data_IF_866320972293
#
_entry.id   IF_866320972293
#
_cell.length_a   1.000
_cell.length_b   1.000
_cell.length_c   1.000
_cell.angle_alpha   90.00
_cell.angle_beta   90.00
_cell.angle_gamma   90.00
#
_symmetry.space_group_name_H-M   'P 1'
#
loop_
_entity.id
_entity.type
_entity.pdbx_description
1 polymer ?
#
# COMPACT_ATOMS: atom_id res chain seq x y z
N UNK A 1 -45.67 16.37 1.47
CA UNK A 1 -44.77 15.59 0.46
C UNK A 1 -43.92 17.02 0.07
N UNK A 2 -42.78 16.68 0.67
CA UNK A 2 -41.58 17.53 0.23
C UNK A 2 -40.20 17.19 1.46
N UNK A 3 -40.41 16.36 2.05
CA UNK A 3 -39.03 15.61 3.04
C UNK A 3 -38.80 14.63 2.42
N UNK A 4 -39.41 13.96 2.04
CA UNK A 4 -39.14 12.37 1.57
C UNK A 4 -37.56 12.57 0.16
N UNK A 5 -37.58 13.37 -0.18
CA UNK A 5 -36.38 13.57 -1.18
C UNK A 5 -34.91 13.40 -1.16
N UNK A 6 -34.72 13.97 0.95
CA UNK A 6 -33.81 14.34 1.01
C UNK A 6 -32.79 12.94 1.68
N UNK A 7 -33.67 12.02 1.80
CA UNK A 7 -32.97 11.13 2.86
C UNK A 7 -32.27 10.05 1.71
N UNK A 8 -32.79 10.14 0.37
CA UNK A 8 -32.21 8.65 -0.73
C UNK A 8 -30.59 9.30 -0.95
N UNK A 9 -29.76 10.21 -0.15
CA UNK A 9 -28.45 10.81 -0.77
C UNK A 9 -27.45 10.41 -0.04
N UNK A 10 -28.33 9.91 1.36
CA UNK A 10 -26.89 9.58 2.44
C UNK A 10 -26.46 7.88 2.71
N UNK A 11 -26.83 6.96 1.55
CA UNK A 11 -26.18 5.80 1.82
C UNK A 11 -25.22 5.24 0.78
N UNK A 12 -24.35 6.06 -0.06
CA UNK A 12 -23.35 6.09 -0.91
C UNK A 12 -21.95 6.52 -0.41
N UNK A 13 -21.44 5.94 1.09
CA UNK A 13 -20.27 6.19 1.76
C UNK A 13 -20.26 5.76 2.42
N UNK A 14 -19.59 3.51 2.47
CA UNK A 14 -19.65 2.90 3.63
C UNK A 14 -18.32 1.73 2.52
N UNK A 15 -18.18 1.78 1.67
CA UNK A 15 -17.71 0.77 0.76
C UNK A 15 -16.12 0.72 0.64
N UNK A 16 -15.32 2.41 0.80
CA UNK A 16 -14.43 2.32 1.28
C UNK A 16 -13.30 1.99 1.79
N UNK A 17 -13.70 1.65 3.21
CA UNK A 17 -13.09 1.22 4.67
C UNK A 17 -12.64 -0.37 4.23
N UNK A 18 -13.46 -1.11 3.52
CA UNK A 18 -12.85 -2.74 3.31
C UNK A 18 -12.01 -2.81 3.29
N UNK A 19 -11.18 -2.31 2.41
CA UNK A 19 -10.03 -2.96 1.43
C UNK A 19 -8.43 -3.22 1.92
N UNK A 20 -8.76 -1.74 2.85
CA UNK A 20 -7.21 -1.70 3.68
C UNK A 20 -6.87 -3.10 5.05
N UNK A 21 -8.47 -3.47 5.37
CA UNK A 21 -8.27 -4.54 6.71
C UNK A 21 -8.18 -6.20 5.69
N UNK A 22 -8.55 -6.10 4.21
CA UNK A 22 -8.22 -7.26 4.29
C UNK A 22 -6.56 -7.60 3.37
N UNK A 23 -6.38 -6.47 3.00
CA UNK A 23 -4.60 -6.91 2.45
C UNK A 23 -4.23 -6.59 4.22
N UNK A 24 -4.06 -6.11 4.79
CA UNK A 24 -3.58 -6.57 6.14
C UNK A 24 -3.35 -7.98 6.71
N UNK A 25 -4.65 -8.50 6.38
CA UNK A 25 -5.53 -9.85 6.92
C UNK A 25 -4.12 -10.37 6.14
N UNK A 26 -4.00 -10.40 4.94
CA UNK A 26 -3.37 -11.50 3.38
C UNK A 26 -1.61 -11.49 3.97
N UNK A 27 -1.35 -10.29 4.32
CA UNK A 27 0.09 -9.63 4.62
C UNK A 27 0.37 -9.42 5.91
N UNK A 28 -0.30 -10.32 6.97
CA UNK A 28 -0.24 -9.96 8.42
C UNK A 28 1.25 -10.68 8.77
N UNK A 29 1.63 -11.85 8.24
CA UNK A 29 2.96 -12.23 8.37
C UNK A 29 4.57 -11.20 8.28
N UNK A 30 4.00 -9.94 7.52
CA UNK A 30 4.76 -9.37 6.75
C UNK A 30 4.54 -7.91 7.90
N UNK A 31 3.08 -7.70 8.06
CA UNK A 31 2.49 -6.19 9.03
C UNK A 31 3.03 -6.67 10.24
N UNK A 32 2.49 -7.57 10.98
CA UNK A 32 2.85 -7.93 12.11
C UNK A 32 4.68 -7.86 13.11
N UNK A 33 5.51 -7.79 12.40
CA UNK A 33 6.71 -7.92 12.79
C UNK A 33 7.32 -6.42 12.49
N UNK A 34 6.92 -5.60 11.00
CA UNK A 34 7.66 -4.40 10.88
C UNK A 34 6.80 -3.29 11.25
N UNK A 35 5.32 -3.83 11.85
CA UNK A 35 4.18 -2.86 12.97
C UNK A 35 5.26 -2.45 13.90
N UNK A 36 5.63 -3.76 14.78
CA UNK A 36 6.23 -3.87 16.02
C UNK A 36 7.41 -2.91 16.00
N UNK A 37 8.63 -3.39 15.09
CA UNK A 37 9.96 -2.84 14.49
C UNK A 37 9.70 -1.00 14.58
N UNK A 38 8.45 -1.06 14.36
CA UNK A 38 8.42 0.86 13.95
C UNK A 38 7.74 0.94 14.73
N UNK A 39 6.95 0.68 15.75
CA UNK A 39 6.23 1.00 16.91
C UNK A 39 4.85 1.33 16.75
N UNK A 40 3.99 0.65 15.53
CA UNK A 40 2.82 1.25 15.17
C UNK A 40 2.22 0.28 16.01
N UNK A 41 0.90 0.75 16.61
CA UNK A 41 -0.04 0.42 17.03
C UNK A 41 -1.25 -0.57 16.53
N UNK A 42 -1.68 -1.64 16.73
CA UNK A 42 -2.93 -2.19 15.51
C UNK A 42 -3.93 -1.20 15.39
N UNK A 43 -4.61 -0.15 16.19
CA UNK A 43 -5.67 0.80 16.06
C UNK A 43 -5.33 1.77 15.30
N UNK A 44 -3.65 2.05 14.61
CA UNK A 44 -2.81 2.80 13.86
C UNK A 44 -2.99 2.08 12.26
N UNK A 45 -3.09 0.99 12.17
CA UNK A 45 -3.18 0.13 11.13
C UNK A 45 -4.15 0.66 9.76
N UNK A 46 -5.18 1.43 10.04
CA UNK A 46 -5.96 2.02 9.54
C UNK A 46 -5.46 2.87 8.63
N UNK A 47 -4.47 3.46 8.70
CA UNK A 47 -3.56 4.48 8.12
C UNK A 47 -2.61 4.04 7.03
N UNK A 48 -2.47 3.13 6.94
CA UNK A 48 -1.61 1.49 5.90
C UNK A 48 -1.43 2.60 4.67
N UNK A 49 -2.61 2.43 4.16
CA UNK A 49 -2.76 2.75 2.78
C UNK A 49 -2.92 4.00 2.47
N UNK A 50 -2.84 5.65 3.91
CA UNK A 50 -3.06 6.65 3.43
C UNK A 50 -1.89 7.08 3.18
N UNK A 51 -2.17 7.62 1.80
CA UNK A 51 -1.32 8.78 0.88
C UNK A 51 -0.73 10.15 1.26
N UNK A 52 -1.39 10.54 2.72
CA UNK A 52 -1.30 11.84 2.91
C UNK A 52 -0.86 11.96 3.94
N UNK A 53 -0.11 11.06 4.64
CA UNK A 53 0.71 10.93 5.94
C UNK A 53 1.63 11.80 5.74
N UNK A 54 1.87 12.57 6.79
CA UNK A 54 2.89 13.58 7.26
C UNK A 54 3.65 13.32 8.28
N UNK A 55 5.04 14.17 8.74
CA UNK A 55 6.09 14.13 9.80
C UNK A 55 6.29 12.85 10.15
N UNK A 56 6.11 12.54 11.55
CA UNK A 56 6.55 11.23 12.38
C UNK A 56 5.58 10.31 11.73
N UNK A 57 4.11 10.51 11.32
CA UNK A 57 3.62 9.16 10.98
C UNK A 57 4.00 8.59 9.40
N UNK A 58 4.44 9.47 8.33
CA UNK A 58 4.64 9.22 7.19
C UNK A 58 6.12 8.93 7.51
N UNK A 59 7.14 9.26 8.50
CA UNK A 59 8.35 8.72 8.70
C UNK A 59 7.90 6.56 8.90
N UNK A 60 7.20 6.67 10.05
CA UNK A 60 7.15 5.26 10.68
C UNK A 60 6.30 4.49 9.38
N UNK A 61 5.20 4.71 8.97
CA UNK A 61 4.78 3.97 8.40
C UNK A 61 5.46 3.65 6.67
N UNK A 62 6.73 4.67 6.53
CA UNK A 62 7.44 4.81 5.05
C UNK A 62 8.39 3.56 5.84
N UNK A 63 9.23 3.54 6.57
CA UNK A 63 9.95 2.60 7.45
C UNK A 63 9.35 1.15 7.29
N UNK A 64 7.80 1.00 7.82
CA UNK A 64 7.47 0.30 7.89
C UNK A 64 7.29 -0.82 6.64
N UNK A 65 6.64 -0.14 5.85
CA UNK A 65 6.63 -0.25 4.23
C UNK A 65 8.09 -1.17 3.25
N UNK A 66 9.48 -0.47 4.25
CA UNK A 66 10.27 -0.35 3.95
C UNK A 66 10.66 -2.02 4.40
N UNK A 67 10.35 -2.25 5.76
CA UNK A 67 10.99 -3.47 6.50
C UNK A 67 9.69 -4.62 5.26
N UNK A 68 8.49 -4.17 5.00
CA UNK A 68 7.73 -4.94 4.23
C UNK A 68 8.50 -6.11 3.14
N UNK A 69 9.18 -4.69 2.19
CA UNK A 69 9.72 -4.84 0.64
C UNK A 69 11.05 -5.70 1.69
N UNK A 70 11.40 -5.49 2.43
CA UNK A 70 12.67 -6.68 2.73
C UNK A 70 12.36 -7.87 3.26
N UNK A 71 11.63 -7.87 3.87
CA UNK A 71 10.98 -9.60 4.07
C UNK A 71 10.37 -10.15 2.89
N UNK A 72 10.00 -9.29 2.26
CA UNK A 72 9.12 -10.15 0.83
C UNK A 72 9.50 -10.38 -0.09
N UNK A 73 10.98 -9.74 -0.21
CA UNK A 73 12.02 -9.65 -0.97
C UNK A 73 11.48 -9.13 -2.63
N UNK A 74 10.64 -7.96 -2.18
CA UNK A 74 10.59 -7.45 -3.84
C UNK A 74 11.46 -6.49 -3.84
N UNK A 75 12.03 -6.15 -3.42
CA UNK A 75 13.33 -4.99 -3.74
C UNK A 75 14.63 -5.51 -2.96
N UNK A 76 14.98 -5.58 -4.03
CA UNK A 76 16.61 -6.36 -3.34
C UNK A 76 18.12 -5.44 -4.47
N UNK A 77 19.01 -5.15 -3.96
CA UNK A 77 20.29 -4.64 -4.18
C UNK A 77 19.47 -3.45 -4.95
N UNK A 78 18.82 -2.72 -5.02
CA UNK A 78 17.85 -1.43 -5.50
C UNK A 78 17.33 -1.72 -7.03
N UNK A 79 16.70 -2.88 -7.17
CA UNK A 79 16.00 -3.51 -8.32
C UNK A 79 14.76 -4.38 -7.85
N UNK A 80 13.15 -3.95 -8.14
CA UNK A 80 12.18 -4.55 -8.24
C UNK A 80 12.63 -6.37 -8.37
N UNK A 81 12.33 -7.07 -8.00
CA UNK A 81 11.95 -8.37 -8.42
C UNK A 81 10.71 -8.60 -8.38
N UNK A 82 10.87 -8.62 -9.94
CA UNK A 82 9.48 -8.83 -10.57
C UNK A 82 8.62 -9.82 -10.10
N UNK A 83 9.12 -11.15 -10.33
CA UNK A 83 8.46 -12.54 -9.83
C UNK A 83 7.98 -12.45 -8.07
N UNK A 84 8.60 -11.61 -7.24
CA UNK A 84 8.14 -11.97 -5.79
C UNK A 84 6.79 -10.30 -6.21
N UNK A 85 7.34 -9.72 -6.16
CA UNK A 85 6.18 -8.36 -6.40
C UNK A 85 4.73 -9.01 -6.75
N UNK A 86 4.76 -9.63 -8.18
CA UNK A 86 3.49 -10.39 -8.24
C UNK A 86 2.98 -11.49 -7.72
N UNK A 87 3.90 -12.43 -6.99
CA UNK A 87 3.40 -13.38 -6.49
C UNK A 87 2.94 -12.57 -4.52
N UNK A 88 3.10 -11.41 -4.48
CA UNK A 88 2.82 -10.44 -3.50
C UNK A 88 1.60 -10.18 -4.00
N UNK A 89 1.33 -9.24 -4.85
CA UNK A 89 0.03 -9.15 -6.00
C UNK A 89 -1.07 -9.77 -5.92
N UNK A 90 -0.77 -11.00 -6.25
CA UNK A 90 -1.30 -12.15 -6.84
C UNK A 90 -2.10 -13.01 -5.44
N UNK A 91 -1.40 -12.80 -3.91
CA UNK A 91 -1.66 -12.82 -2.58
C UNK A 91 -2.62 -11.84 -2.10
N UNK A 92 -2.46 -10.49 -2.54
CA UNK A 92 -2.87 -9.63 -1.59
C UNK A 92 -4.95 -9.70 -3.00
N UNK A 93 -4.73 -9.92 -4.17
CA UNK A 93 -5.83 -9.38 -4.85
C UNK A 93 -5.67 -11.06 -6.02
N UNK A 94 -6.37 -11.42 -5.82
CA UNK A 94 -7.12 -12.52 -7.10
C UNK A 94 -7.26 -11.75 -8.46
N UNK A 95 -6.22 -11.01 -8.84
CA UNK A 95 -6.59 -9.94 -10.07
C UNK A 95 -6.55 -10.85 -11.73
N UNK A 96 -7.04 -10.66 -12.36
CA UNK A 96 -6.62 -11.23 -13.72
C UNK A 96 -4.97 -10.66 -14.33
N UNK A 97 -4.56 -12.21 -14.68
CA UNK A 97 -2.97 -12.32 -15.02
C UNK A 97 -2.36 -10.65 -15.71
N UNK A 98 -3.46 -9.93 -16.46
CA UNK A 98 -2.97 -8.76 -17.59
C UNK A 98 -3.43 -7.90 -16.10
N UNK A 99 -4.07 -7.40 -15.22
CA UNK A 99 -3.91 -6.29 -14.18
C UNK A 99 -2.22 -6.32 -13.54
N UNK A 100 -2.11 -7.59 -12.99
CA UNK A 100 -0.89 -7.98 -12.14
C UNK A 100 0.29 -7.13 -12.91
N UNK A 101 0.16 -7.93 -14.81
CA UNK A 101 0.83 -7.22 -15.49
C UNK A 101 1.40 -5.34 -15.66
N UNK A 102 0.02 -4.83 -15.61
CA UNK A 102 0.22 -3.15 -15.57
C UNK A 102 0.60 -2.76 -14.44
N UNK A 103 0.38 -3.46 -13.15
CA UNK A 103 0.63 -3.44 -12.21
C UNK A 103 2.17 -3.44 -11.76
N UNK A 104 2.18 -4.18 -12.32
CA UNK A 104 4.28 -3.72 -12.41
C UNK A 104 5.11 -3.52 -13.75
N UNK A 105 4.44 -3.02 -14.42
CA UNK A 105 4.91 -2.26 -14.77
C UNK A 105 5.04 -0.54 -14.67
N UNK A 106 3.55 -0.37 -13.58
CA UNK A 106 3.83 1.02 -12.68
C UNK A 106 4.60 1.12 -11.97
N UNK A 107 4.44 -0.39 -11.18
CA UNK A 107 5.90 -0.61 -10.35
C UNK A 107 7.14 -0.01 -10.66
N UNK A 108 7.59 -0.50 -11.85
CA UNK A 108 8.48 -0.27 -12.58
C UNK A 108 8.80 1.15 -12.33
N UNK A 109 7.99 1.82 -13.01
CA UNK A 109 8.33 3.15 -13.89
C UNK A 109 8.24 4.12 -12.46
N UNK A 110 7.57 4.01 -11.15
CA UNK A 110 7.35 4.24 -9.86
C UNK A 110 8.97 4.43 -8.83
N UNK A 111 9.62 3.15 -9.18
CA UNK A 111 10.29 2.52 -8.52
C UNK A 111 11.96 3.72 -8.92
N UNK A 112 11.99 3.68 -9.87
CA UNK A 112 12.77 4.62 -11.14
C UNK A 112 12.80 6.11 -10.99
N UNK A 113 11.55 6.59 -9.86
CA UNK A 113 11.31 8.00 -10.11
C UNK A 113 11.64 8.32 -8.51
N UNK A 114 11.91 6.95 -7.96
CA UNK A 114 12.70 6.97 -6.36
C UNK A 114 13.88 6.68 -5.89
N UNK A 115 14.44 5.35 -7.16
CA UNK A 115 15.39 4.58 -6.47
C UNK A 115 16.66 5.65 -6.11
N UNK A 116 17.07 7.20 -6.48
CA UNK A 116 18.19 7.36 -6.31
C UNK A 116 17.93 7.97 -4.77
N UNK A 117 16.48 8.02 -3.96
CA UNK A 117 16.84 8.49 -2.36
C UNK A 117 17.17 7.54 -1.27
N UNK A 118 18.22 7.54 -0.95
CA UNK A 118 18.95 7.25 0.19
C UNK A 118 17.92 6.99 1.43
N UNK A 119 17.16 7.21 2.17
CA UNK A 119 16.40 6.99 2.78
C UNK A 119 15.64 5.92 2.16
N UNK A 120 15.67 4.64 3.21
CA UNK A 120 14.39 3.41 2.76
C UNK A 120 13.34 3.80 2.85
N UNK A 121 12.86 4.62 3.85
CA UNK A 121 11.71 4.90 4.52
C UNK A 121 10.90 5.44 3.63
N UNK A 122 11.57 6.87 3.08
CA UNK A 122 11.04 7.83 2.29
C UNK A 122 10.46 7.29 0.98
N UNK A 123 11.96 6.34 0.69
CA UNK A 123 11.86 5.95 -0.73
C UNK A 123 10.87 4.67 -0.79
N UNK A 124 10.70 3.96 -0.01
CA UNK A 124 9.42 2.98 0.18
C UNK A 124 7.87 3.60 -0.11
N UNK A 125 7.68 4.75 1.07
CA UNK A 125 6.70 5.25 1.67
C UNK A 125 6.16 5.94 0.13
N UNK A 126 7.25 6.65 -0.60
CA UNK A 126 6.83 7.40 -2.21
C UNK A 126 6.09 6.38 -3.15
N UNK A 127 7.10 5.29 -3.31
CA UNK A 127 7.26 3.85 -4.00
C UNK A 127 5.83 3.66 -3.91
N UNK A 128 5.32 3.34 -2.99
CA UNK A 128 4.27 2.70 -2.89
C UNK A 128 3.13 4.07 -3.29
N UNK A 129 2.88 4.89 -2.59
CA UNK A 129 2.42 6.34 -3.24
C UNK A 129 2.28 6.41 -4.27
N UNK A 130 3.14 6.42 -5.38
CA UNK A 130 3.19 6.18 -6.37
C UNK A 130 2.78 5.44 -7.27
N UNK A 131 2.51 4.07 -6.73
CA UNK A 131 1.89 2.93 -6.91
C UNK A 131 0.16 2.90 -7.09
N UNK A 132 -0.18 3.80 -5.94
CA UNK A 132 -1.38 3.47 -5.61
C UNK A 132 -2.21 4.37 -6.38
N UNK A 133 -1.14 6.03 -7.01
CA UNK A 133 -2.04 7.56 -7.43
C UNK A 133 -2.14 6.88 -8.99
N UNK A 134 -1.01 6.13 -9.10
CA UNK A 134 -1.21 5.57 -10.56
C UNK A 134 -1.89 4.31 -11.46
N UNK A 135 -2.52 3.68 -10.27
CA UNK A 135 -3.52 2.48 -10.26
C UNK A 135 -4.90 3.07 -10.41
N UNK A 136 -5.21 2.52 -11.70
CA UNK A 136 -6.62 2.67 -12.16
C UNK A 136 -7.72 2.05 -10.60
N UNK A 137 -9.09 2.16 -10.69
CA UNK A 137 -9.99 2.00 -9.25
C UNK A 137 -10.58 0.87 -10.69
#
# INVERSE_FOLDING_TARGET
MKYLLVISCLLLVTDVIRADEDIIKVLEEFVKPCAQENKIMPEELSKFNDNELEGEDRARFGCMKACMMKLTGVVVDNEIQEDKFREIMTKINDEDPDKITAKVEIAKACFEEVKENTDECELAYTFIRCIDLKTPA
#
